data_IF_433727905269
#
_entry.id   IF_433727905269
#
_cell.length_a   1.000
_cell.length_b   1.000
_cell.length_c   1.000
_cell.angle_alpha   90.00
_cell.angle_beta   90.00
_cell.angle_gamma   90.00
#
_symmetry.space_group_name_H-M   'P 1'
#
loop_
_entity.id
_entity.type
_entity.pdbx_description
1 polymer ?
#
# COMPACT_ATOMS: atom_id res chain seq x y z
N UNK A 1 -10.48 -1.13 -15.50
CA UNK A 1 -9.61 -0.95 -16.07
C UNK A 1 -10.05 -0.48 -17.82
N UNK A 2 -10.50 0.52 -17.62
CA UNK A 2 -11.87 0.86 -19.24
C UNK A 2 -10.44 1.36 -20.13
N UNK A 3 -9.99 2.55 -19.52
CA UNK A 3 -8.47 2.96 -20.79
C UNK A 3 -7.78 2.09 -20.81
N UNK A 4 -7.27 1.28 -20.50
CA UNK A 4 -6.17 0.05 -20.78
C UNK A 4 -6.32 -0.80 -22.09
N UNK A 5 -8.30 -1.33 -21.54
CA UNK A 5 -9.03 -2.11 -22.79
C UNK A 5 -9.15 -0.95 -23.79
N UNK A 6 -9.01 0.56 -23.76
CA UNK A 6 -9.47 1.27 -24.96
C UNK A 6 -8.06 1.21 -25.68
N UNK A 7 -6.80 1.54 -24.41
CA UNK A 7 -5.52 1.80 -25.35
C UNK A 7 -5.45 0.34 -25.76
N UNK A 8 -5.50 -0.95 -25.65
CA UNK A 8 -5.48 -1.75 -26.32
C UNK A 8 -5.97 -2.10 -27.31
N UNK A 9 -7.36 -1.72 -27.50
CA UNK A 9 -7.84 -1.82 -29.11
C UNK A 9 -7.27 -0.85 -29.81
N UNK A 10 -6.73 0.16 -29.82
CA UNK A 10 -5.65 0.80 -30.13
C UNK A 10 -4.15 0.33 -31.43
N UNK A 11 -4.30 -0.72 -30.47
CA UNK A 11 -3.00 -1.64 -30.82
C UNK A 11 -1.80 -0.98 -30.58
N UNK A 12 -2.28 -0.56 -29.07
CA UNK A 12 -0.57 0.39 -28.12
C UNK A 12 -0.21 -0.70 -28.41
N UNK A 13 1.42 -0.74 -28.58
CA UNK A 13 2.52 -1.15 -27.94
C UNK A 13 2.48 -2.00 -26.47
N UNK A 14 2.43 -2.99 -26.41
CA UNK A 14 2.65 -3.80 -24.61
C UNK A 14 3.35 -3.08 -23.88
N UNK A 15 4.60 -2.65 -24.10
CA UNK A 15 5.55 -1.52 -23.47
C UNK A 15 5.32 -0.14 -23.22
N UNK A 16 4.11 0.48 -24.30
CA UNK A 16 3.56 2.13 -23.70
C UNK A 16 2.74 1.45 -22.88
N UNK A 17 1.72 0.59 -22.52
CA UNK A 17 0.53 -0.11 -22.26
C UNK A 17 1.01 -0.18 -20.76
N UNK A 18 1.84 -1.03 -20.55
CA UNK A 18 2.94 -1.11 -19.65
C UNK A 18 3.58 -0.36 -18.39
N UNK A 19 4.13 1.26 -19.26
CA UNK A 19 4.37 2.71 -18.82
C UNK A 19 3.19 3.57 -18.24
N UNK A 20 1.66 2.87 -18.96
CA UNK A 20 0.58 3.46 -19.36
C UNK A 20 0.35 2.88 -17.32
N UNK A 21 0.12 1.91 -17.51
CA UNK A 21 -0.21 1.15 -16.13
C UNK A 21 0.75 1.69 -14.80
N UNK A 22 1.98 1.78 -15.22
CA UNK A 22 3.04 1.69 -13.87
C UNK A 22 2.60 3.38 -13.54
N UNK A 23 2.57 4.20 -14.64
CA UNK A 23 2.69 5.92 -14.25
C UNK A 23 1.40 6.31 -13.87
N UNK A 24 0.19 5.93 -14.18
CA UNK A 24 -1.33 6.18 -13.65
C UNK A 24 -2.20 5.19 -12.47
N UNK A 25 -2.13 3.92 -12.96
CA UNK A 25 -2.81 2.64 -12.69
C UNK A 25 -1.79 2.59 -11.10
N UNK A 26 -0.81 2.69 -10.93
CA UNK A 26 -0.09 1.79 -10.27
C UNK A 26 0.07 3.01 -8.81
N UNK A 27 0.07 4.26 -9.74
CA UNK A 27 -0.02 5.38 -8.57
C UNK A 27 -0.89 6.26 -8.02
N UNK A 28 -2.05 5.56 -8.25
CA UNK A 28 -3.72 5.74 -8.32
C UNK A 28 -3.83 4.85 -7.10
N UNK A 29 -3.47 3.50 -7.61
CA UNK A 29 -3.44 2.11 -6.40
C UNK A 29 -2.50 2.51 -5.06
N UNK A 30 -1.34 2.83 -5.50
CA UNK A 30 -0.21 3.14 -4.41
C UNK A 30 -0.93 3.86 -2.97
N UNK A 31 -1.31 5.23 -3.86
CA UNK A 31 -2.80 5.98 -3.01
C UNK A 31 -3.20 5.41 -2.21
N UNK A 32 -4.70 4.47 -2.56
CA UNK A 32 -5.83 3.97 -2.49
C UNK A 32 -4.95 2.95 -1.46
N UNK A 33 -4.13 2.19 -1.85
CA UNK A 33 -4.05 1.21 -0.58
C UNK A 33 -3.51 1.81 0.89
N UNK A 34 -2.79 2.88 1.03
CA UNK A 34 -2.18 3.11 2.21
C UNK A 34 -3.41 3.56 2.94
N UNK A 35 -4.41 3.89 2.32
CA UNK A 35 -5.98 4.30 2.89
C UNK A 35 -7.18 2.89 3.20
N UNK A 36 -7.22 2.44 1.78
CA UNK A 36 -8.25 1.36 1.86
C UNK A 36 -7.50 0.34 2.35
N UNK A 37 -6.24 -0.18 1.38
CA UNK A 37 -5.60 -1.53 1.58
C UNK A 37 -5.71 -2.43 2.67
N UNK A 38 -6.20 -2.89 3.54
CA UNK A 38 -6.44 -3.50 4.60
C UNK A 38 -7.84 -3.98 4.70
N UNK A 39 -8.63 -3.22 4.26
CA UNK A 39 -10.37 -3.33 3.96
C UNK A 39 -10.60 -4.18 2.60
N UNK A 40 -10.13 -4.41 1.63
CA UNK A 40 -9.48 -5.29 0.50
C UNK A 40 -9.07 -6.66 0.40
N UNK A 41 -10.21 -7.58 0.19
CA UNK A 41 -9.87 -8.79 0.17
C UNK A 41 -8.63 -9.31 -0.69
N UNK A 42 -7.85 -10.52 -0.04
CA UNK A 42 -6.99 -10.78 -0.96
C UNK A 42 -7.30 -11.23 -2.44
N UNK A 43 -8.40 -12.02 -2.44
CA UNK A 43 -9.08 -12.55 -4.18
C UNK A 43 -9.21 -11.06 -5.01
N UNK A 44 -10.15 -9.45 -4.31
CA UNK A 44 -9.92 -8.75 -4.75
C UNK A 44 -8.88 -8.25 -5.70
N UNK A 45 -7.42 -8.28 -4.78
CA UNK A 45 -6.03 -7.63 -4.85
C UNK A 45 -5.72 -8.59 -6.16
N UNK A 46 -5.62 -9.69 -6.27
CA UNK A 46 -5.44 -11.22 -6.85
C UNK A 46 -6.31 -11.07 -8.52
N UNK A 47 -7.43 -10.57 -8.32
CA UNK A 47 -8.60 -10.92 -9.69
C UNK A 47 -8.25 -8.92 -10.56
N UNK A 48 -7.48 -7.68 -9.78
CA UNK A 48 -6.92 -6.84 -10.29
C UNK A 48 -5.86 -7.47 -10.95
N UNK A 49 -4.69 -7.58 -10.20
CA UNK A 49 -3.39 -7.49 -11.04
C UNK A 49 -3.48 -8.77 -12.25
N UNK A 50 -4.35 -10.14 -11.98
CA UNK A 50 -4.96 -10.69 -13.26
C UNK A 50 -5.41 -10.02 -14.14
N UNK A 51 -6.00 -9.21 -14.01
CA UNK A 51 -6.77 -8.24 -14.93
C UNK A 51 -5.96 -7.40 -15.82
N UNK A 52 -5.17 -6.74 -15.23
CA UNK A 52 -3.88 -6.09 -15.65
C UNK A 52 -2.96 -6.62 -16.47
N UNK A 53 -2.58 -7.65 -16.17
CA UNK A 53 -1.16 -8.48 -16.53
C UNK A 53 -1.75 -9.44 -17.88
N UNK A 54 -3.49 -9.67 -17.93
CA UNK A 54 -4.03 -10.15 -18.92
C UNK A 54 -3.87 -8.82 -20.23
N UNK A 55 -4.27 -7.84 -20.00
CA UNK A 55 -4.15 -6.42 -20.96
C UNK A 55 -3.07 -6.14 -21.65
N UNK A 56 -1.95 -6.20 -20.37
CA UNK A 56 -0.42 -6.01 -21.09
C UNK A 56 0.00 -7.10 -21.44
N UNK A 57 0.17 -8.58 -20.99
CA UNK A 57 0.43 -9.40 -21.83
C UNK A 57 2.17 -9.58 -20.65
N UNK A 58 2.05 -8.97 -19.67
CA UNK A 58 3.30 -9.11 -18.83
C UNK A 58 2.81 -9.37 -17.13
N UNK A 59 3.71 -10.51 -16.45
CA UNK A 59 3.06 -10.53 -14.86
C UNK A 59 3.79 -9.09 -14.29
N UNK A 60 2.71 -8.76 -13.62
CA UNK A 60 2.46 -7.45 -13.01
C UNK A 60 2.82 -8.46 -11.35
N UNK A 61 3.83 -7.17 -10.25
CA UNK A 61 4.00 -7.12 -9.06
C UNK A 61 2.25 -6.92 -8.31
N UNK A 62 2.43 -8.44 -7.13
CA UNK A 62 1.43 -8.13 -6.57
C UNK A 62 0.71 -7.54 -5.50
N UNK A 63 -0.67 -7.14 -6.15
CA UNK A 63 -1.12 -5.92 -4.89
C UNK A 63 -0.42 -5.97 -3.65
N UNK A 64 -0.46 -7.25 -3.07
CA UNK A 64 0.07 -7.32 -1.39
C UNK A 64 1.47 -7.29 -0.99
N UNK A 65 2.32 -7.39 -2.08
CA UNK A 65 3.60 -7.22 -1.52
C UNK A 65 3.73 -5.95 -1.65
N UNK A 66 3.70 -4.89 -2.90
CA UNK A 66 3.49 -3.31 -3.07
C UNK A 66 2.59 -2.94 -1.93
N UNK A 67 1.62 -3.35 -1.19
CA UNK A 67 1.39 -2.58 0.04
C UNK A 67 2.09 -2.71 1.30
N UNK A 68 3.07 -4.01 1.27
CA UNK A 68 3.55 -4.22 2.53
C UNK A 68 5.05 -3.31 2.03
N UNK A 69 5.43 -3.46 0.90
CA UNK A 69 6.54 -2.59 0.75
C UNK A 69 6.23 -1.43 0.91
N UNK A 70 4.93 0.12 0.70
CA UNK A 70 4.43 1.35 1.36
C UNK A 70 4.25 1.27 2.08
N UNK A 71 3.64 0.47 3.33
CA UNK A 71 3.48 0.82 4.90
C UNK A 71 4.38 1.51 5.34
N UNK A 72 6.13 0.72 5.45
CA UNK A 72 6.96 1.33 5.85
C UNK A 72 7.65 2.37 5.74
N UNK A 73 7.24 3.03 3.88
CA UNK A 73 7.78 3.97 3.10
C UNK A 73 6.48 5.28 4.08
N UNK A 74 5.28 5.15 3.98
CA UNK A 74 4.87 6.14 4.11
C UNK A 74 4.85 6.34 5.91
N UNK A 75 4.80 5.32 6.97
CA UNK A 75 5.04 5.21 8.17
C UNK A 75 6.24 6.33 8.42
N UNK A 76 7.33 5.57 7.67
CA UNK A 76 8.65 6.71 7.52
C UNK A 76 8.27 8.13 7.00
N UNK A 77 7.38 8.37 6.02
CA UNK A 77 7.19 9.74 5.79
C UNK A 77 6.27 10.69 7.39
N UNK A 78 5.81 9.64 7.44
CA UNK A 78 4.78 10.35 8.68
C UNK A 78 5.30 10.44 9.89
N UNK A 79 6.51 9.52 9.90
CA UNK A 79 7.17 9.50 11.37
C UNK A 79 8.26 10.90 11.18
N UNK A 80 8.86 11.38 10.11
CA UNK A 80 9.85 12.59 9.83
C UNK A 80 8.94 13.67 9.85
N UNK A 81 7.68 13.85 9.67
CA UNK A 81 7.02 15.01 9.10
C UNK A 81 6.17 15.35 11.03
N UNK A 82 7.04 16.20 11.42
CA UNK A 82 6.60 16.75 12.63
C UNK A 82 5.24 17.77 12.92
N UNK A 83 4.70 17.53 11.58
CA UNK A 83 3.22 18.72 11.63
C UNK A 83 2.26 17.66 11.13
N UNK A 84 2.26 16.50 11.01
CA UNK A 84 1.83 15.25 10.51
C UNK A 84 0.85 15.12 12.04
N UNK A 85 -0.23 15.21 11.73
CA UNK A 85 -1.52 14.74 12.97
C UNK A 85 -1.12 13.56 14.08
N UNK A 86 -0.72 12.69 13.04
CA UNK A 86 0.00 11.18 14.01
C UNK A 86 1.23 11.01 14.05
N UNK A 87 2.22 12.38 13.92
CA UNK A 87 3.66 12.09 14.30
C UNK A 87 3.55 11.84 16.04
N UNK A 88 2.93 12.34 16.71
CA UNK A 88 2.95 12.67 18.01
C UNK A 88 2.42 11.01 18.69
N UNK A 89 1.35 10.77 18.07
CA UNK A 89 0.70 9.66 18.63
C UNK A 89 2.13 8.62 17.93
N UNK A 90 2.56 8.32 17.06
CA UNK A 90 3.89 7.22 16.53
C UNK A 90 5.17 7.60 18.08
N UNK A 91 5.21 8.64 18.37
CA UNK A 91 6.12 9.24 19.08
C UNK A 91 6.14 8.53 20.59
N UNK A 92 4.68 8.73 21.26
CA UNK A 92 4.14 8.32 21.91
C UNK A 92 4.13 6.40 22.17
N UNK A 93 4.20 5.74 21.34
CA UNK A 93 4.35 4.73 21.09
C UNK A 93 5.33 3.86 21.04
N UNK A 94 6.97 4.54 21.26
CA UNK A 94 8.29 3.98 20.55
C UNK A 94 8.85 3.34 21.53
N UNK A 95 8.82 2.35 21.79
CA UNK A 95 9.72 1.74 22.80
C UNK A 95 11.51 2.42 22.42
N UNK A 96 11.79 3.19 22.90
CA UNK A 96 13.55 3.73 22.79
C UNK A 96 14.10 2.65 22.70
N UNK A 97 14.28 1.31 23.80
CA UNK A 97 14.89 0.34 24.35
C UNK A 97 15.03 -0.42 22.88
N UNK A 98 14.18 -0.31 22.03
CA UNK A 98 14.40 -1.70 21.28
C UNK A 98 14.01 -1.30 19.89
N UNK A 99 13.85 0.30 19.50
CA UNK A 99 13.31 1.03 18.39
C UNK A 99 11.74 0.64 17.70
N UNK A 100 11.18 -0.31 18.18
CA UNK A 100 10.00 -0.99 17.82
C UNK A 100 8.94 0.11 18.10
N UNK A 101 8.01 0.18 17.57
CA UNK A 101 6.45 0.60 18.14
C UNK A 101 5.30 -0.18 18.30
N UNK A 102 4.61 0.38 19.54
CA UNK A 102 3.54 -0.17 20.17
C UNK A 102 2.24 -0.20 19.12
N UNK A 103 1.56 -1.47 19.39
CA UNK A 103 0.08 -0.98 18.81
C UNK A 103 -0.21 0.27 19.44
N UNK A 104 -0.85 1.12 19.27
CA UNK A 104 -2.23 1.61 20.28
C UNK A 104 -3.51 0.88 20.34
N UNK A 105 -3.83 1.01 21.43
CA UNK A 105 -4.98 0.58 21.77
C UNK A 105 -6.49 1.45 21.84
N UNK A 106 -7.26 1.03 20.74
CA UNK A 106 -8.30 1.57 20.36
C UNK A 106 -9.51 0.49 21.10
N UNK A 107 -10.99 1.35 21.10
CA UNK A 107 -11.78 1.14 21.69
C UNK A 107 -12.80 0.51 20.94
N UNK A 108 -12.47 0.67 19.59
CA UNK A 108 -13.42 0.48 18.11
C UNK A 108 -13.20 -0.62 17.68
N UNK A 109 -14.06 -2.23 17.91
CA UNK A 109 -13.25 -3.42 17.77
C UNK A 109 -13.55 -3.65 16.00
N UNK A 110 -14.05 -3.07 15.06
CA UNK A 110 -14.42 -3.24 13.95
C UNK A 110 -13.87 -2.30 13.12
N UNK A 111 -13.52 -0.70 13.25
CA UNK A 111 -13.03 0.13 12.20
C UNK A 111 -11.52 0.01 12.37
N UNK A 112 -10.77 0.15 13.51
CA UNK A 112 -9.38 0.15 13.57
C UNK A 112 -8.67 -0.92 13.22
N UNK A 113 -9.00 -2.34 13.40
CA UNK A 113 -8.08 -3.45 12.73
C UNK A 113 -7.57 -3.23 11.25
N UNK A 114 -8.37 -2.81 10.54
CA UNK A 114 -8.13 -2.55 8.91
C UNK A 114 -7.21 -1.58 8.69
N UNK A 115 -7.11 -0.51 9.48
CA UNK A 115 -6.18 0.58 9.77
C UNK A 115 -5.14 0.60 8.95
N UNK A 116 -4.92 1.54 8.65
CA UNK A 116 -3.19 1.79 8.77
C UNK A 116 -2.15 1.63 9.13
N UNK A 117 -2.45 2.33 10.82
CA UNK A 117 -1.63 2.05 12.01
C UNK A 117 -1.44 0.23 12.25
N UNK A 118 -2.51 -0.21 12.03
CA UNK A 118 -2.57 -1.78 12.52
C UNK A 118 -1.84 -2.75 11.40
N UNK A 119 -1.67 -2.42 10.34
CA UNK A 119 -1.18 -2.83 9.40
C UNK A 119 0.65 -1.97 9.00
N UNK A 120 0.86 -0.86 9.27
CA UNK A 120 1.77 -0.30 9.26
C UNK A 120 2.94 -0.93 10.47
N UNK A 121 2.62 -1.44 11.51
CA UNK A 121 3.55 -1.00 12.38
C UNK A 121 3.81 -1.88 13.18
N UNK A 122 3.55 -3.54 12.99
CA UNK A 122 3.75 -4.76 12.52
C UNK A 122 4.73 -4.73 11.58
N UNK A 123 4.14 -4.15 10.56
CA UNK A 123 5.07 -3.84 8.89
C UNK A 123 6.67 -3.93 9.47
N UNK A 124 6.35 -2.85 9.84
CA UNK A 124 8.08 -1.88 10.46
C UNK A 124 8.78 -2.49 11.38
N UNK A 125 8.02 -3.50 12.47
CA UNK A 125 8.69 -4.15 13.44
C UNK A 125 9.38 -5.75 12.78
N UNK A 126 8.70 -6.07 11.98
CA UNK A 126 9.04 -7.14 11.31
C UNK A 126 10.66 -6.76 10.81
N UNK A 127 10.44 -5.58 9.87
CA UNK A 127 11.51 -5.14 9.11
C UNK A 127 12.93 -4.52 9.59
N UNK A 128 12.08 -4.22 11.21
CA UNK A 128 13.24 -3.21 11.82
C UNK A 128 14.40 -4.26 12.70
N UNK A 129 15.46 -4.26 12.48
CA UNK A 129 16.99 -5.05 12.46
C UNK A 129 17.64 -3.28 13.68
N UNK A 130 18.20 -3.97 14.46
CA UNK A 130 18.64 -2.65 15.53
C UNK A 130 20.35 -2.87 14.91
#
# INVERSE_FOLDING_TARGET
MYCMRKLHSFYVSPEILSVFYNSVICSVWRYCLLAWGGNISKCEKDRLIKRASRIIGTEQTGVGDTYRALLPQKLHTVWTDVSHPLHNLLADQLIVRSGRLRLPSFSTKTRYPLSFIEHAIPCHNCSFKR
#
